data_IF_389236208115
#
_entry.id   IF_389236208115
#
_cell.length_a   1.000
_cell.length_b   1.000
_cell.length_c   1.000
_cell.angle_alpha   90.00
_cell.angle_beta   90.00
_cell.angle_gamma   90.00
#
_symmetry.space_group_name_H-M   'P 1'
#
loop_
_entity.id
_entity.type
_entity.pdbx_description
1 polymer ?
#
# COMPACT_ATOMS: atom_id res chain seq x y z
N UNK A 1 -19.20 -1.51 9.24
CA UNK A 1 -18.69 -0.98 7.86
C UNK A 1 -19.11 0.64 7.88
N UNK A 2 -18.20 1.59 7.90
CA UNK A 2 -18.27 2.67 8.09
C UNK A 2 -19.05 2.93 6.47
N UNK A 3 -19.43 4.38 6.12
CA UNK A 3 -19.86 5.14 4.80
C UNK A 3 -19.14 4.69 3.62
N UNK A 4 -17.41 4.89 4.10
CA UNK A 4 -16.16 4.34 3.23
C UNK A 4 -16.03 3.66 2.69
N UNK A 5 -16.46 2.31 2.58
CA UNK A 5 -16.79 0.86 2.02
C UNK A 5 -18.13 0.12 2.03
N UNK A 6 -19.12 0.84 2.15
CA UNK A 6 -20.41 0.41 2.17
C UNK A 6 -20.72 -0.47 0.78
N UNK A 7 -20.46 -0.14 -0.21
CA UNK A 7 -21.01 -0.45 -1.44
C UNK A 7 -18.98 -1.25 -2.44
N UNK A 8 -18.22 -1.60 -1.48
CA UNK A 8 -17.37 -1.95 -1.90
C UNK A 8 -17.43 -3.67 -1.97
N UNK A 9 -16.73 -3.74 -3.47
CA UNK A 9 -17.18 -5.39 -3.46
C UNK A 9 -15.29 -6.17 -2.82
N UNK A 10 -15.42 -6.53 -1.44
CA UNK A 10 -14.16 -7.13 -1.24
C UNK A 10 -14.31 -8.43 -1.50
N UNK A 11 -15.22 -9.33 -2.56
CA UNK A 11 -15.18 -10.64 -2.86
C UNK A 11 -14.15 -10.34 -3.81
N UNK A 12 -14.95 -9.70 -4.98
CA UNK A 12 -13.81 -9.99 -6.11
C UNK A 12 -12.76 -8.76 -6.18
N UNK A 13 -12.19 -8.37 -5.23
CA UNK A 13 -11.43 -7.63 -5.41
C UNK A 13 -9.84 -8.18 -4.91
N UNK A 14 -9.53 -9.05 -4.56
CA UNK A 14 -8.54 -9.81 -3.99
C UNK A 14 -8.27 -11.10 -4.97
N UNK A 15 -7.32 -11.42 -5.20
CA UNK A 15 -6.67 -12.24 -6.60
C UNK A 15 -5.94 -13.45 -5.32
N UNK A 16 -6.63 -14.20 -4.97
CA UNK A 16 -5.85 -15.03 -3.55
C UNK A 16 -5.12 -16.19 -4.23
N UNK A 17 -4.50 -16.51 -5.01
CA UNK A 17 -3.21 -17.19 -5.59
C UNK A 17 -2.73 -17.94 -4.28
N UNK A 18 -2.09 -18.79 -4.56
CA UNK A 18 -0.73 -19.80 -3.67
C UNK A 18 0.33 -18.72 -3.43
N UNK A 19 0.49 -17.94 -3.91
CA UNK A 19 1.51 -17.10 -4.04
C UNK A 19 1.35 -15.80 -2.79
N UNK A 20 -0.19 -15.17 -3.12
CA UNK A 20 -0.76 -14.44 -1.93
C UNK A 20 -0.93 -14.36 -0.52
N UNK A 21 -1.54 -15.99 -0.54
CA UNK A 21 -1.66 -16.63 0.75
C UNK A 21 -0.33 -17.21 1.32
N UNK A 22 0.72 -17.73 1.05
CA UNK A 22 2.15 -17.72 1.38
C UNK A 22 2.87 -16.33 1.68
N UNK A 23 2.70 -14.69 0.79
CA UNK A 23 3.73 -14.39 1.17
C UNK A 23 3.09 -12.94 1.35
N UNK A 24 1.83 -12.56 1.40
CA UNK A 24 1.03 -11.30 1.94
C UNK A 24 -0.23 -11.71 2.81
N UNK A 25 -0.93 -12.40 2.77
CA UNK A 25 -2.15 -12.78 3.40
C UNK A 25 -1.95 -13.21 4.96
N UNK A 26 -2.06 -12.29 5.86
CA UNK A 26 -1.53 -12.41 7.23
C UNK A 26 -3.37 -12.73 8.02
N UNK A 27 -2.98 -13.64 9.40
CA UNK A 27 -3.88 -13.47 10.01
C UNK A 27 -4.97 -12.60 10.30
N UNK A 28 -5.96 -12.68 10.66
CA UNK A 28 -6.60 -11.37 11.59
C UNK A 28 -5.93 -11.03 12.67
N UNK A 29 -5.51 -9.32 12.50
CA UNK A 29 -5.19 -8.75 13.61
C UNK A 29 -6.08 -8.44 14.93
N UNK A 30 -5.44 -8.70 15.99
CA UNK A 30 -6.17 -7.45 17.34
C UNK A 30 -6.23 -6.68 17.37
N UNK A 31 -6.69 -5.61 18.49
CA UNK A 31 -6.83 -3.80 18.53
C UNK A 31 -5.60 -4.20 19.46
N UNK A 32 -4.80 -5.13 20.46
CA UNK A 32 -3.15 -4.81 20.72
C UNK A 32 -2.42 -5.72 19.55
N UNK A 33 -2.52 -6.07 19.02
CA UNK A 33 -1.55 -6.26 18.11
C UNK A 33 -1.35 -4.66 17.03
N UNK A 34 -2.77 -4.34 16.91
CA UNK A 34 -2.79 -2.84 16.02
C UNK A 34 -1.88 -2.15 17.05
N UNK A 35 -1.86 -1.59 18.52
CA UNK A 35 -1.37 -1.04 19.00
C UNK A 35 0.13 -1.03 19.27
N UNK A 36 0.38 -2.49 18.68
CA UNK A 36 2.04 -2.61 18.70
C UNK A 36 2.77 -2.39 17.64
N UNK A 37 1.87 -2.76 15.81
CA UNK A 37 2.54 -2.29 15.15
C UNK A 37 2.61 -0.57 14.88
N UNK A 38 1.36 0.14 15.32
CA UNK A 38 1.54 1.37 15.04
C UNK A 38 2.74 2.31 15.99
N UNK A 39 3.32 1.60 17.14
CA UNK A 39 3.68 1.72 18.02
C UNK A 39 5.35 1.40 17.48
N UNK A 40 5.69 0.28 16.70
CA UNK A 40 6.77 0.28 15.97
C UNK A 40 6.80 0.99 14.87
N UNK A 41 6.38 1.40 13.93
CA UNK A 41 6.01 2.14 13.04
C UNK A 41 6.34 3.60 13.64
N UNK A 42 5.83 4.11 14.26
CA UNK A 42 5.84 5.66 15.29
C UNK A 42 4.82 6.55 14.53
N UNK A 43 3.76 5.55 13.55
CA UNK A 43 3.06 6.32 13.02
C UNK A 43 1.48 5.78 13.40
N UNK A 44 0.05 6.72 13.46
CA UNK A 44 -1.25 6.13 13.54
C UNK A 44 -1.37 5.56 12.41
N UNK A 45 -2.00 4.26 12.31
CA UNK A 45 -2.21 3.77 10.48
C UNK A 45 -3.60 4.25 9.84
N UNK A 46 -3.93 5.17 8.98
CA UNK A 46 -5.06 5.67 8.47
C UNK A 46 -6.49 4.47 9.06
N UNK A 47 -7.42 5.48 9.17
CA UNK A 47 -8.84 4.42 9.75
C UNK A 47 -9.28 3.56 8.86
N UNK A 48 -9.42 4.16 7.56
CA UNK A 48 -10.01 3.69 6.18
C UNK A 48 -9.16 2.30 5.91
N UNK A 49 -7.16 2.27 6.05
CA UNK A 49 -6.73 1.33 5.87
C UNK A 49 -6.66 -0.05 7.17
N UNK A 50 -6.97 0.53 8.01
CA UNK A 50 -7.45 -0.29 9.33
C UNK A 50 -9.14 -1.26 9.11
N UNK A 51 -10.05 -0.76 8.62
CA UNK A 51 -11.17 -1.03 8.71
C UNK A 51 -11.12 -1.86 7.02
N UNK A 52 -10.29 -1.80 6.44
CA UNK A 52 -9.99 -2.76 5.14
C UNK A 52 -9.45 -3.92 5.43
N UNK A 53 -8.37 -3.58 6.21
CA UNK A 53 -7.18 -4.89 6.78
C UNK A 53 -8.65 -5.58 7.66
N UNK A 54 -9.68 -4.82 7.98
CA UNK A 54 -10.36 -6.13 8.83
C UNK A 54 -11.39 -7.08 8.16
N UNK A 55 -11.25 -6.55 6.90
CA UNK A 55 -12.11 -7.81 5.97
C UNK A 55 -11.04 -8.78 5.28
N UNK A 56 -9.76 -8.51 5.38
CA UNK A 56 -8.43 -9.29 4.77
C UNK A 56 -7.25 -8.82 4.81
N UNK A 57 -6.19 -9.39 5.74
CA UNK A 57 -5.25 -8.27 6.31
C UNK A 57 -3.84 -8.85 5.42
N UNK A 58 -4.27 -7.91 4.11
CA UNK A 58 -3.32 -8.23 3.06
C UNK A 58 -3.51 -8.97 2.29
N UNK A 59 -2.68 -9.10 0.73
CA UNK A 59 -2.90 -9.82 -0.12
C UNK A 59 -2.96 -8.99 -1.60
N UNK A 60 -3.33 -9.55 -2.52
CA UNK A 60 -3.01 -9.16 -4.13
C UNK A 60 -4.35 -9.33 -4.44
N UNK A 61 -4.47 -7.70 -5.28
CA UNK A 61 -5.63 -7.41 -5.68
C UNK A 61 -5.70 -7.35 -7.53
N UNK A 62 -6.81 -7.79 -7.59
CA UNK A 62 -7.22 -8.03 -9.66
C UNK A 62 -6.42 -6.62 -10.19
N UNK A 63 -7.31 -5.67 -9.82
CA UNK A 63 -6.79 -4.34 -10.19
C UNK A 63 -5.63 -3.81 -9.38
N UNK A 64 -4.63 -3.75 -10.54
CA UNK A 64 -3.41 -3.58 -9.96
C UNK A 64 -3.06 -1.71 -9.86
N UNK A 65 -3.33 -1.14 -11.22
CA UNK A 65 -2.82 -0.08 -11.62
C UNK A 65 -3.59 0.91 -11.08
N UNK A 66 -2.80 2.40 -11.22
CA UNK A 66 -3.32 3.25 -10.62
C UNK A 66 -3.19 4.56 -11.81
N UNK A 67 -3.81 5.41 -11.77
CA UNK A 67 -3.35 6.45 -13.05
C UNK A 67 -3.05 7.71 -12.05
N UNK A 68 -1.90 8.16 -12.88
CA UNK A 68 -1.22 9.29 -11.92
C UNK A 68 -0.96 10.70 -13.20
N UNK A 69 -0.81 11.77 -13.07
CA UNK A 69 -0.90 12.69 -14.47
C UNK A 69 0.02 13.30 -14.55
N UNK A 70 1.55 12.96 -13.88
CA UNK A 70 2.64 12.88 -13.24
C UNK A 70 3.43 11.65 -14.36
N UNK A 71 4.11 11.38 -15.13
CA UNK A 71 4.81 10.29 -15.70
C UNK A 71 5.85 9.49 -14.54
N UNK A 72 5.94 8.47 -14.65
CA UNK A 72 7.30 7.82 -13.43
C UNK A 72 8.28 7.05 -14.30
N UNK A 73 9.02 6.23 -13.53
CA UNK A 73 10.24 5.49 -14.46
C UNK A 73 9.25 4.32 -15.07
N UNK A 74 7.93 3.70 -14.26
CA UNK A 74 7.06 2.91 -14.72
C UNK A 74 6.58 2.61 -15.94
N UNK A 75 5.40 4.40 -16.10
CA UNK A 75 4.85 4.27 -17.23
C UNK A 75 4.19 5.60 -16.82
N UNK A 76 3.71 6.49 -17.90
CA UNK A 76 3.83 8.12 -18.66
C UNK A 76 2.46 8.48 -17.73
N UNK A 77 1.44 7.41 -17.23
CA UNK A 77 0.10 7.71 -17.01
C UNK A 77 -0.28 6.81 -15.67
N UNK A 78 0.27 6.15 -15.09
CA UNK A 78 -0.27 5.07 -14.37
C UNK A 78 1.20 4.24 -13.47
N UNK A 79 0.86 4.04 -12.24
CA UNK A 79 1.62 3.08 -11.34
C UNK A 79 1.09 1.97 -11.56
N UNK A 80 1.88 1.10 -11.01
CA UNK A 80 1.35 -0.79 -11.05
C UNK A 80 1.57 -1.14 -9.22
N UNK A 81 0.67 -1.50 -9.13
CA UNK A 81 0.88 -2.61 -7.46
C UNK A 81 1.38 -4.04 -7.63
N UNK A 82 1.84 -5.11 -6.80
CA UNK A 82 1.99 -6.39 -7.01
C UNK A 82 0.88 -6.55 -5.54
N UNK A 83 0.58 -5.95 -4.34
CA UNK A 83 0.17 -6.62 -2.96
C UNK A 83 0.17 -5.56 -2.18
N UNK A 84 -0.67 -5.53 -1.20
CA UNK A 84 -0.95 -4.58 -0.21
C UNK A 84 -0.81 -5.23 0.94
N UNK A 85 0.30 -4.74 1.81
CA UNK A 85 1.02 -5.26 2.82
C UNK A 85 -0.51 -5.44 3.62
N UNK A 86 -0.54 -6.64 4.79
CA UNK A 86 -1.19 -6.44 6.37
C UNK A 86 -0.57 -5.95 7.43
N UNK A 87 -1.49 -5.40 8.23
CA UNK A 87 -0.89 -5.21 9.56
C UNK A 87 -0.39 -6.52 10.47
N UNK A 88 0.84 -6.85 10.21
CA UNK A 88 1.33 -7.96 10.85
C UNK A 88 2.97 -7.41 10.54
N UNK A 89 3.42 -8.48 11.29
CA UNK A 89 5.17 -8.92 11.16
C UNK A 89 5.52 -10.03 10.71
N UNK A 90 4.27 -11.18 10.43
CA UNK A 90 5.05 -12.35 9.98
C UNK A 90 5.05 -12.74 8.54
N UNK A 91 4.27 -12.30 8.01
CA UNK A 91 4.83 -12.56 6.06
C UNK A 91 5.56 -11.44 5.82
N UNK A 92 6.43 -11.43 5.05
CA UNK A 92 7.37 -10.96 4.61
C UNK A 92 6.42 -9.89 4.04
N UNK A 93 5.86 -9.98 3.48
CA UNK A 93 5.29 -8.29 2.69
C UNK A 93 3.87 -8.22 3.55
N UNK A 94 4.05 -8.04 5.02
CA UNK A 94 3.18 -7.25 5.83
C UNK A 94 4.44 -6.00 6.70
N UNK A 95 3.50 -4.82 7.10
CA UNK A 95 4.09 -3.53 7.40
C UNK A 95 5.30 -4.09 8.05
N UNK A 96 5.40 -4.69 9.39
CA UNK A 96 6.07 -5.12 10.07
C UNK A 96 7.14 -6.22 9.65
N UNK A 97 7.11 -7.18 8.14
CA UNK A 97 7.60 -8.06 7.56
C UNK A 97 8.98 -7.74 7.35
N UNK A 98 9.73 -8.98 7.36
CA UNK A 98 11.33 -9.19 6.80
C UNK A 98 11.54 -7.90 5.47
N UNK A 99 10.30 -7.65 4.81
CA UNK A 99 10.51 -6.66 3.29
C UNK A 99 9.67 -5.38 3.78
N UNK A 100 8.90 -5.40 4.94
CA UNK A 100 8.08 -4.33 5.46
C UNK A 100 8.74 -2.78 5.42
N UNK A 101 7.99 -1.89 6.20
CA UNK A 101 8.44 -0.13 6.14
C UNK A 101 9.40 -0.06 6.66
N UNK A 102 10.32 -0.86 7.80
CA UNK A 102 11.52 -0.73 8.38
C UNK A 102 12.81 -0.90 7.36
N UNK A 103 12.31 -2.03 6.72
CA UNK A 103 13.14 -2.83 5.64
C UNK A 103 13.77 -1.74 4.26
N UNK A 104 12.70 -1.26 4.08
CA UNK A 104 12.56 0.28 3.20
C UNK A 104 13.48 1.41 3.24
N UNK A 105 13.20 1.77 4.62
CA UNK A 105 13.73 2.79 5.59
C UNK A 105 15.77 2.18 5.47
N UNK A 106 15.55 1.49 6.17
CA UNK A 106 17.02 1.34 6.59
C UNK A 106 18.20 0.50 5.75
N UNK A 107 17.45 -0.26 4.90
CA UNK A 107 17.92 -1.12 3.97
C UNK A 107 18.55 -0.04 2.69
N UNK A 108 17.16 0.32 2.16
CA UNK A 108 16.55 1.13 0.89
C UNK A 108 16.52 2.42 1.03
N UNK A 109 17.28 3.04 1.84
CA UNK A 109 17.07 4.35 1.85
C UNK A 109 16.20 5.48 2.20
N UNK A 110 14.99 4.61 1.93
CA UNK A 110 13.74 5.39 1.62
C UNK A 110 13.37 6.39 3.04
N UNK A 111 12.38 7.29 2.37
CA UNK A 111 12.08 8.00 3.35
C UNK A 111 11.27 8.01 4.71
N UNK A 112 12.12 8.23 5.66
CA UNK A 112 11.23 8.24 6.87
C UNK A 112 9.79 8.72 7.99
N UNK A 113 9.24 9.79 6.69
CA UNK A 113 8.80 10.33 6.86
C UNK A 113 7.31 9.62 6.45
N UNK A 114 7.28 8.67 6.12
CA UNK A 114 6.02 7.93 5.20
C UNK A 114 5.81 6.50 6.04
N UNK A 115 5.06 5.37 5.80
CA UNK A 115 4.96 3.98 5.82
C UNK A 115 4.59 2.98 4.59
N UNK A 116 5.49 2.36 4.19
CA UNK A 116 5.24 1.43 2.65
C UNK A 116 4.28 0.71 3.59
N UNK A 117 3.26 0.41 2.29
CA UNK A 117 2.32 -0.61 2.66
C UNK A 117 1.83 -1.30 0.98
N UNK A 118 2.14 -1.27 0.15
CA UNK A 118 2.10 -1.66 -1.28
C UNK A 118 3.51 -1.78 -1.96
N UNK A 119 3.52 -3.31 -1.89
CA UNK A 119 4.84 -3.53 -3.19
C UNK A 119 4.26 -3.32 -4.74
N UNK A 120 5.50 -2.74 -5.46
CA UNK A 120 5.40 -2.34 -7.15
C UNK A 120 6.34 -4.12 -7.44
N UNK A 121 6.11 -3.90 -9.27
CA UNK A 121 6.24 -4.78 -9.95
C UNK A 121 8.26 -4.98 -10.27
N UNK A 122 8.31 -3.66 -9.50
CA UNK A 122 9.79 -3.55 -9.79
C UNK A 122 11.03 -4.56 -8.58
N UNK A 123 10.63 -4.91 -7.82
CA UNK A 123 11.00 -5.80 -6.45
C UNK A 123 11.60 -4.91 -5.18
N UNK A 124 11.12 -3.65 -5.62
CA UNK A 124 11.48 -2.14 -4.44
C UNK A 124 12.28 -1.36 -4.74
N UNK A 125 12.15 -1.29 -5.93
CA UNK A 125 13.24 0.00 -6.60
C UNK A 125 11.87 1.12 -6.87
N UNK A 126 10.56 0.72 -6.60
CA UNK A 126 9.56 1.90 -6.42
C UNK A 126 8.48 1.21 -5.19
N UNK A 127 7.83 1.99 -4.97
CA UNK A 127 6.98 1.60 -3.52
C UNK A 127 5.89 2.27 -3.17
N UNK A 128 4.80 2.18 -2.71
CA UNK A 128 3.42 3.29 -2.29
C UNK A 128 3.38 3.27 -1.18
N UNK A 129 3.13 4.31 -0.67
CA UNK A 129 3.57 4.70 0.80
C UNK A 129 2.40 5.82 1.38
N UNK A 130 1.92 5.62 2.60
CA UNK A 130 1.52 6.70 3.69
C UNK A 130 2.31 7.54 3.68
N UNK A 131 1.74 9.05 3.02
CA UNK A 131 2.95 10.11 3.11
C UNK A 131 1.92 11.14 4.79
N UNK A 132 3.33 11.03 5.93
CA UNK A 132 3.16 11.58 6.77
C UNK A 132 3.73 12.89 7.24
N UNK A 133 4.35 13.45 6.04
CA UNK A 133 5.08 14.52 5.88
C UNK A 133 4.41 15.61 6.16
N UNK A 134 3.23 16.33 5.91
CA UNK A 134 2.40 17.27 6.10
C UNK A 134 1.21 17.43 7.07
N UNK A 135 0.46 16.02 7.15
CA UNK A 135 -0.22 15.94 8.72
C UNK A 135 0.07 15.27 10.28
N UNK A 136 1.63 14.69 9.41
CA UNK A 136 2.62 14.55 11.45
C UNK A 136 2.04 13.08 11.63
N UNK A 137 2.18 12.16 12.58
CA UNK A 137 2.45 10.81 12.80
C UNK A 137 1.10 10.85 13.29
N UNK A 138 0.11 11.16 13.48
CA UNK A 138 -1.39 11.13 14.07
C UNK A 138 -2.54 11.44 13.37
N UNK A 139 -1.74 11.87 12.10
CA UNK A 139 -2.78 12.41 10.93
C UNK A 139 -3.16 11.38 9.64
N UNK A 140 -4.59 11.63 8.80
CA UNK A 140 -4.52 10.92 8.00
C UNK A 140 -3.44 11.30 7.14
N UNK A 141 -2.62 10.54 6.19
CA UNK A 141 -1.77 10.59 5.33
C UNK A 141 -2.26 10.64 3.97
N UNK A 142 -1.76 11.60 3.13
CA UNK A 142 -2.28 11.05 1.50
C UNK A 142 -1.04 9.65 1.21
N UNK A 143 -1.39 8.89 -0.10
CA UNK A 143 -1.13 7.90 -0.75
C UNK A 143 -0.31 8.59 -1.87
N UNK A 144 1.19 8.05 -1.83
CA UNK A 144 1.97 8.23 -3.13
C UNK A 144 3.02 7.12 -3.63
N UNK A 145 3.37 7.59 -4.87
CA UNK A 145 4.19 6.63 -5.14
C UNK A 145 5.79 7.15 -4.96
N UNK A 146 6.86 6.43 -4.99
CA UNK A 146 7.82 6.83 -4.52
C UNK A 146 9.09 5.72 -5.63
N UNK A 147 9.90 6.50 -6.38
CA UNK A 147 10.63 5.55 -7.29
C UNK A 147 12.43 6.33 -6.51
N UNK A 148 12.83 5.03 -6.00
CA UNK A 148 14.49 5.39 -5.58
C UNK A 148 15.02 5.57 -6.94
N UNK A 149 14.92 5.09 -8.11
CA UNK A 149 16.39 5.22 -9.17
C UNK A 149 15.77 6.69 -9.65
N UNK A 150 14.71 7.55 -8.91
CA UNK A 150 14.32 9.12 -9.52
C UNK A 150 14.85 9.57 -7.94
N UNK A 151 15.46 9.39 -7.41
CA UNK A 151 16.03 9.72 -6.09
C UNK A 151 14.80 10.52 -5.46
N UNK A 152 13.99 9.35 -5.12
CA UNK A 152 12.99 9.16 -4.39
C UNK A 152 12.03 10.43 -4.71
N UNK A 153 11.92 10.63 -6.02
CA UNK A 153 10.54 11.54 -6.47
C UNK A 153 9.63 10.75 -5.51
N UNK A 154 8.54 11.73 -5.08
CA UNK A 154 7.24 11.41 -4.63
C UNK A 154 6.24 11.79 -5.53
N UNK A 155 5.64 10.89 -6.03
CA UNK A 155 4.18 11.31 -6.87
C UNK A 155 2.45 11.53 -6.50
N UNK A 156 1.88 12.23 -6.01
CA UNK A 156 1.05 11.97 -5.69
C UNK A 156 -0.16 11.35 -6.39
N UNK A 157 -0.97 10.07 -5.50
CA UNK A 157 -2.00 9.28 -5.80
C UNK A 157 -3.23 9.67 -5.82
N UNK A 158 -3.18 9.47 -4.37
CA UNK A 158 -4.78 9.38 -3.90
C UNK A 158 -4.69 10.76 -2.58
N UNK A 159 -5.90 10.94 -2.02
CA UNK A 159 -5.91 11.61 -0.82
C UNK A 159 -5.98 11.10 0.51
N UNK A 160 -6.60 9.90 0.31
CA UNK A 160 -6.41 9.01 1.65
C UNK A 160 -6.72 7.68 0.94
N UNK A 161 -6.72 6.68 1.70
CA UNK A 161 -6.35 4.68 1.55
C UNK A 161 -7.57 4.54 0.41
N UNK A 162 -8.57 4.88 0.64
CA UNK A 162 -9.86 4.70 0.23
C UNK A 162 -10.06 5.28 -1.21
N UNK A 163 -10.12 6.16 -0.96
CA UNK A 163 -9.57 6.99 -2.62
C UNK A 163 -8.60 5.75 -3.64
N UNK A 164 -7.69 5.60 -3.14
CA UNK A 164 -6.33 4.91 -3.70
C UNK A 164 -6.76 3.69 -4.15
N UNK A 165 -7.81 2.66 -3.10
CA UNK A 165 -7.97 1.24 -3.61
C UNK A 165 -9.50 1.51 -4.16
N UNK A 166 -9.78 2.74 -4.60
CA UNK A 166 -11.22 2.23 -5.30
C UNK A 166 -10.87 3.04 -6.83
N UNK A 167 -10.04 3.64 -7.00
CA UNK A 167 -9.44 3.76 -8.14
C UNK A 167 -8.71 2.45 -8.79
N UNK A 168 -8.25 2.00 -8.18
CA UNK A 168 -7.42 0.19 -8.80
C UNK A 168 -8.18 -0.11 -10.53
N UNK A 169 -7.44 -0.20 -11.13
CA UNK A 169 -7.95 -0.66 -12.54
C UNK A 169 -7.39 -1.49 -12.60
N UNK A 170 -7.52 -2.30 -13.75
CA UNK A 170 -7.06 -3.57 -14.76
C UNK A 170 -6.46 -2.96 -15.31
N UNK A 171 -4.98 -3.26 -15.89
CA UNK A 171 -3.87 -2.84 -16.94
C UNK A 171 -4.65 -3.41 -17.92
N UNK A 172 -5.27 -3.84 -18.55
CA UNK A 172 -5.97 -3.96 -19.78
C UNK A 172 -6.07 -2.51 -20.00
N UNK A 173 -6.80 -1.38 -19.42
CA UNK A 173 -7.20 -0.06 -19.96
C UNK A 173 -6.45 0.62 -19.72
N UNK A 174 -4.65 0.18 -19.37
CA UNK A 174 -3.98 1.22 -19.98
C UNK A 174 -2.96 0.53 -21.40
N UNK A 175 -3.06 -0.52 -21.25
CA UNK A 175 -2.43 -1.16 -22.78
C UNK A 175 -2.84 -0.55 -23.88
N UNK A 176 -3.90 0.07 -23.71
CA UNK A 176 -5.17 0.47 -25.03
C UNK A 176 -4.18 1.74 -25.72
N UNK A 177 -2.94 2.09 -25.27
CA UNK A 177 -2.41 3.06 -25.96
C UNK A 177 -0.84 2.86 -26.59
N UNK A 178 -0.74 1.64 -26.75
CA UNK A 178 0.54 1.36 -27.66
C UNK A 178 0.21 1.49 -29.43
#
# INVERSE_FOLDING_TARGET
MSETFKDFDFENFWDNDEYAQEAYISEPFSDELLLEIENELGFKLPEDYIEFMRYQNGGTPFNTCHSTDTPTSWAEDHIAITGIFGIHREKDYSLCGELGSQFMIDEWGYPNDCVYFASCPSAGHDMVAFDYSKCGKNGEPCIIHIDQECDYEKTFLAKDFATFIKGLKNDDEFDLYE
#
